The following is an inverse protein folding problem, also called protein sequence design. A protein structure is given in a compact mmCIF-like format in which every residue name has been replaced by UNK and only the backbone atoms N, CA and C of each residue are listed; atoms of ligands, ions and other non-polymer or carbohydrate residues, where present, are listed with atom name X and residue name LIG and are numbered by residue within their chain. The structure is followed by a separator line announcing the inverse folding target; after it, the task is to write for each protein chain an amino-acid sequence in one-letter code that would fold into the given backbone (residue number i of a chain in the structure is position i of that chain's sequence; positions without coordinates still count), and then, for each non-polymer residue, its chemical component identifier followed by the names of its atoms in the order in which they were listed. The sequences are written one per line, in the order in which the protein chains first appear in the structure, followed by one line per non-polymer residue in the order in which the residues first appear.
data_IF_919179933064
#
_entry.id   IF_919179933064
#
_cell.length_a   1.000
_cell.length_b   1.000
_cell.length_c   1.000
_cell.angle_alpha   90.00
_cell.angle_beta   90.00
_cell.angle_gamma   90.00
#
_symmetry.space_group_name_H-M   'P 1'
#
loop_
_entity.id
_entity.type
_entity.pdbx_description
1 polymer ?
#
# COMPACT_ATOMS: atom_id res chain seq x y z
N UNK A 1 21.93 16.97 9.61
CA UNK A 1 21.74 17.26 9.80
C UNK A 1 20.13 16.64 9.19
N UNK A 2 19.31 16.49 8.78
CA UNK A 2 17.99 16.08 8.20
C UNK A 2 17.48 15.18 8.55
N UNK A 3 17.83 14.53 8.74
CA UNK A 3 17.49 12.98 9.58
C UNK A 3 16.80 13.13 10.70
N UNK A 4 16.34 13.72 11.28
CA UNK A 4 15.70 13.62 11.73
C UNK A 4 14.21 14.20 11.45
N UNK A 5 14.03 14.20 10.66
CA UNK A 5 12.73 14.81 9.76
C UNK A 5 12.18 13.17 9.86
N UNK A 6 12.18 12.45 9.27
CA UNK A 6 11.80 11.26 9.63
C UNK A 6 10.93 10.68 9.99
N UNK A 7 10.98 10.38 10.95
CA UNK A 7 10.83 9.18 12.27
C UNK A 7 9.89 9.91 13.41
N UNK A 8 9.55 10.98 12.99
CA UNK A 8 8.98 11.67 14.10
C UNK A 8 8.26 11.13 14.22
N UNK A 9 7.13 10.38 13.98
CA UNK A 9 5.89 9.88 14.22
C UNK A 9 5.65 8.75 14.54
N UNK A 10 5.72 8.31 15.26
CA UNK A 10 5.25 7.00 15.79
C UNK A 10 4.05 6.63 16.73
N UNK A 11 3.20 6.45 15.83
CA UNK A 11 1.63 6.40 16.48
C UNK A 11 1.45 5.21 16.30
N UNK A 12 0.55 4.32 17.05
CA UNK A 12 -0.22 3.28 17.39
C UNK A 12 -1.29 3.76 16.37
N UNK A 13 -1.69 2.73 15.43
CA UNK A 13 -2.90 2.56 14.63
C UNK A 13 -4.09 2.79 15.19
N UNK A 14 -5.22 3.38 15.63
CA UNK A 14 -5.81 3.02 17.00
C UNK A 14 -7.94 3.14 16.74
N UNK A 15 -8.12 4.27 15.90
CA UNK A 15 -9.18 4.52 15.93
C UNK A 15 -10.28 3.72 14.94
N UNK A 16 -9.36 3.70 13.65
CA UNK A 16 -10.43 3.06 12.83
C UNK A 16 -9.94 1.12 12.24
N UNK A 17 -8.95 1.08 13.74
CA UNK A 17 -8.21 -0.60 13.19
C UNK A 17 -9.56 -1.70 13.78
N UNK A 18 -8.91 -2.50 12.79
CA UNK A 18 -9.94 -3.77 13.61
C UNK A 18 -8.93 -4.00 15.39
N UNK A 19 -10.03 -4.75 15.88
CA UNK A 19 -9.50 -4.91 17.22
C UNK A 19 -8.02 -5.42 17.55
N UNK A 20 -7.87 -6.13 16.94
CA UNK A 20 -6.31 -7.18 17.15
C UNK A 20 -5.04 -6.60 16.26
N UNK A 21 -5.34 -5.34 16.03
CA UNK A 21 -4.12 -4.78 15.26
C UNK A 21 -2.73 -3.74 16.00
N UNK A 22 -2.22 -4.18 16.20
CA UNK A 22 -1.11 -3.21 16.99
C UNK A 22 0.19 -2.75 15.98
N UNK A 23 0.06 -2.81 14.62
CA UNK A 23 1.52 -2.28 14.68
C UNK A 23 2.12 -0.51 14.74
N UNK A 24 3.01 -0.56 14.98
CA UNK A 24 3.83 0.89 15.39
C UNK A 24 4.43 1.41 13.96
N UNK A 25 3.18 2.58 13.64
CA UNK A 25 3.19 2.72 12.98
C UNK A 25 4.71 4.39 12.69
N UNK A 26 5.60 4.54 11.78
CA UNK A 26 6.37 5.69 11.79
C UNK A 26 6.92 6.28 10.64
N UNK A 27 6.62 7.48 10.60
CA UNK A 27 6.42 8.17 9.18
C UNK A 27 6.42 9.79 9.47
N UNK A 28 6.45 10.65 8.62
CA UNK A 28 6.54 12.00 8.57
C UNK A 28 5.36 12.48 8.09
N UNK A 29 4.47 13.16 8.95
CA UNK A 29 2.99 13.59 9.17
C UNK A 29 3.26 14.87 8.16
N UNK A 30 4.17 15.38 7.37
CA UNK A 30 4.47 16.20 7.05
C UNK A 30 3.87 15.89 5.77
N UNK A 31 4.80 15.09 5.62
CA UNK A 31 4.59 13.90 3.77
C UNK A 31 3.40 13.02 3.59
N UNK A 32 3.24 12.38 4.73
CA UNK A 32 2.24 11.41 4.79
C UNK A 32 1.08 11.19 5.69
N UNK A 33 -0.14 11.44 4.84
CA UNK A 33 -1.41 12.13 5.88
C UNK A 33 -1.69 10.85 6.51
N UNK A 34 -2.23 11.38 8.00
CA UNK A 34 -2.54 10.29 8.64
C UNK A 34 -3.76 8.94 8.42
N UNK A 35 -4.61 9.47 7.59
CA UNK A 35 -5.52 8.65 6.78
C UNK A 35 -4.55 7.54 5.57
N UNK A 36 -3.73 8.18 5.12
CA UNK A 36 -3.00 6.96 4.03
C UNK A 36 -1.57 6.52 4.58
N UNK A 37 -1.58 6.80 5.95
CA UNK A 37 -0.69 5.57 6.82
C UNK A 37 -1.71 4.38 7.20
N UNK A 38 -2.73 4.95 7.71
CA UNK A 38 -3.55 3.91 8.16
C UNK A 38 -4.18 3.11 7.26
N UNK A 39 -4.55 3.81 5.68
CA UNK A 39 -5.26 3.00 4.61
C UNK A 39 -3.63 1.74 4.44
N UNK A 40 -2.48 1.86 4.81
CA UNK A 40 -1.12 1.15 4.16
C UNK A 40 -1.33 0.14 5.15
N UNK A 41 -1.24 0.18 6.58
CA UNK A 41 -1.56 -0.43 7.95
C UNK A 41 -2.52 -1.53 7.69
N UNK A 42 -3.99 -1.19 7.31
CA UNK A 42 -4.44 -2.14 7.30
C UNK A 42 -4.40 -2.78 6.09
N UNK A 43 -3.60 -2.58 4.90
CA UNK A 43 -4.15 -3.33 3.63
C UNK A 43 -3.09 -4.11 4.18
N UNK A 44 -1.91 -4.01 4.76
CA UNK A 44 -0.96 -5.17 5.32
C UNK A 44 -1.49 -6.03 6.37
N UNK A 45 -2.19 -5.71 7.51
CA UNK A 45 -3.45 -6.03 8.39
C UNK A 45 -4.10 -7.40 7.48
N UNK A 46 -4.78 -6.74 6.50
CA UNK A 46 -5.68 -7.83 6.15
C UNK A 46 -5.20 -8.36 5.25
N UNK A 47 -3.99 -8.60 4.54
CA UNK A 47 -2.85 -10.08 4.17
C UNK A 47 -2.83 -10.62 5.05
N UNK A 48 -1.84 -9.95 5.83
CA UNK A 48 -1.64 -10.89 7.10
C UNK A 48 -2.54 -11.73 7.81
N UNK A 49 -3.77 -11.27 8.00
CA UNK A 49 -4.51 -11.90 8.39
C UNK A 49 -5.95 -12.63 7.64
N UNK A 50 -5.43 -12.59 6.16
CA UNK A 50 -6.20 -12.75 4.92
C UNK A 50 -7.73 -12.43 4.96
N UNK A 51 -8.00 -11.19 5.47
CA UNK A 51 -9.04 -10.61 5.75
C UNK A 51 -9.55 -10.10 4.67
N UNK A 52 -10.09 -10.97 3.47
CA UNK A 52 -10.33 -10.25 2.20
C UNK A 52 -10.99 -9.27 1.86
N UNK A 53 -12.32 -9.29 2.70
CA UNK A 53 -13.02 -7.86 2.72
C UNK A 53 -12.59 -7.02 3.08
N UNK A 54 -11.73 -6.43 4.20
CA UNK A 54 -10.90 -5.49 4.51
C UNK A 54 -9.68 -5.07 3.75
N UNK A 55 -9.09 -6.20 3.13
CA UNK A 55 -8.25 -6.04 1.54
C UNK A 55 -9.33 -4.94 0.80
N UNK A 56 -9.95 -6.02 0.65
CA UNK A 56 -10.71 -4.93 -0.83
C UNK A 56 -10.99 -3.82 -0.51
N UNK A 57 -11.27 -2.90 0.78
CA UNK A 57 -11.57 -1.91 0.85
C UNK A 57 -10.25 -0.63 0.95
N UNK A 58 -9.35 -1.21 1.17
CA UNK A 58 -8.10 -0.55 0.99
C UNK A 58 -7.56 -0.56 -0.21
N UNK A 59 -8.05 -1.14 -1.54
CA UNK A 59 -7.26 -0.80 -2.43
C UNK A 59 -8.41 0.17 -3.82
N UNK A 60 -7.75 0.77 -4.24
CA UNK A 60 -8.63 2.24 -5.22
C UNK A 60 -9.51 1.33 -5.79
N UNK A 61 -11.07 1.67 -5.92
CA UNK A 61 -11.72 1.24 -6.45
C UNK A 61 -11.49 0.61 -8.07
N UNK A 62 -11.71 1.67 -8.45
CA UNK A 62 -10.70 1.53 -10.07
C UNK A 62 -10.23 0.70 -10.41
N UNK A 63 -8.87 0.74 -9.69
CA UNK A 63 -7.80 -0.48 -9.75
C UNK A 63 -8.57 -2.02 -9.41
N UNK A 64 -9.08 -2.09 -8.45
CA UNK A 64 -9.87 -3.33 -7.95
C UNK A 64 -10.59 -3.75 -9.01
N UNK A 65 -11.54 -2.92 -9.74
CA UNK A 65 -12.23 -3.60 -10.56
C UNK A 65 -11.56 -4.46 -11.99
N UNK A 66 -10.54 -3.54 -12.35
CA UNK A 66 -9.86 -3.65 -13.39
C UNK A 66 -9.14 -4.90 -13.07
N UNK A 67 -8.33 -4.85 -12.23
CA UNK A 67 -7.18 -5.70 -11.75
C UNK A 67 -8.07 -6.99 -11.38
N UNK A 68 -9.22 -7.33 -11.32
CA UNK A 68 -10.07 -8.57 -10.90
C UNK A 68 -10.59 -9.18 -12.12
N UNK A 69 -10.91 -7.90 -13.41
CA UNK A 69 -11.34 -8.44 -14.46
C UNK A 69 -9.71 -8.78 -15.36
N UNK A 70 -9.04 -8.47 -15.15
CA UNK A 70 -8.17 -8.83 -16.06
C UNK A 70 -7.43 -10.28 -15.10
N UNK A 71 -7.54 -10.49 -13.92
CA UNK A 71 -6.78 -11.55 -13.73
C UNK A 71 -7.68 -12.56 -14.17
N UNK A 72 -8.94 -12.81 -14.04
CA UNK A 72 -9.97 -13.37 -14.42
C UNK A 72 -10.18 -13.74 -15.83
N UNK A 73 -9.60 -13.46 -16.77
CA UNK A 73 -9.33 -13.03 -18.28
C UNK A 73 -8.08 -13.74 -18.38
N UNK A 74 -7.22 -13.51 -17.75
CA UNK A 74 -5.85 -14.67 -18.14
C UNK A 74 -5.57 -15.53 -17.25
N UNK A 75 -6.12 -15.72 -16.27
CA UNK A 75 -5.53 -16.64 -15.41
C UNK A 75 -6.76 -17.43 -14.68
N UNK A 76 -8.07 -17.04 -14.42
CA UNK A 76 -9.35 -17.67 -13.92
C UNK A 76 -9.24 -17.50 -12.51
N UNK A 77 -8.58 -16.21 -11.99
CA UNK A 77 -8.44 -16.25 -10.43
C UNK A 77 -8.88 -14.68 -9.94
N UNK A 78 -8.69 -14.15 -9.47
CA UNK A 78 -9.57 -13.33 -8.53
C UNK A 78 -8.29 -12.09 -7.85
N UNK A 79 -8.87 -11.29 -7.13
CA UNK A 79 -8.19 -10.89 -6.19
C UNK A 79 -8.11 -11.52 -5.35
N UNK A 80 -8.77 -12.13 -4.23
CA UNK A 80 -8.42 -12.97 -3.23
C UNK A 80 -7.42 -13.85 -3.36
N UNK A 81 -7.10 -14.52 -4.31
CA UNK A 81 -5.75 -15.50 -4.81
C UNK A 81 -4.73 -14.13 -4.83
N UNK A 82 -4.96 -13.35 -5.18
CA UNK A 82 -3.92 -12.00 -5.13
C UNK A 82 -3.14 -11.89 -3.51
N UNK A 83 -4.28 -11.95 -2.74
CA UNK A 83 -4.50 -11.09 -1.27
C UNK A 83 -3.08 -12.49 -0.75
N UNK A 84 -4.21 -13.83 -1.22
CA UNK A 84 -3.23 -15.37 -0.88
C UNK A 84 -1.76 -15.01 -0.82
N UNK A 85 -1.37 -14.79 -2.29
CA UNK A 85 -0.03 -14.97 -2.72
C UNK A 85 0.87 -13.46 -2.27
N UNK A 86 -0.07 -12.30 -1.96
CA UNK A 86 0.91 -11.63 -1.36
C UNK A 86 1.06 -12.35 0.39
N UNK A 87 0.20 -12.88 0.91
CA UNK A 87 0.62 -13.15 2.20
C UNK A 87 1.48 -14.60 1.99
N UNK A 88 1.59 -15.36 1.44
CA UNK A 88 2.81 -15.93 1.17
C UNK A 88 3.69 -15.63 0.63
N UNK A 89 4.05 -14.75 0.03
CA UNK A 89 5.37 -13.59 0.14
C UNK A 89 5.66 -13.42 1.36
N UNK A 90 4.91 -12.84 2.09
CA UNK A 90 5.78 -12.28 3.62
C UNK A 90 6.10 -13.25 4.31
N UNK A 91 5.55 -14.65 3.88
CA UNK A 91 5.98 -15.80 4.80
C UNK A 91 7.75 -16.13 4.36
N UNK A 92 7.57 -16.13 3.17
CA UNK A 92 8.73 -16.27 2.37
C UNK A 92 9.67 -15.29 2.63
N UNK A 93 9.62 -14.29 2.40
CA UNK A 93 10.41 -13.24 3.06
C UNK A 93 10.70 -13.12 4.91
N UNK A 94 9.95 -13.50 5.79
CA UNK A 94 9.53 -13.87 7.27
C UNK A 94 10.89 -15.80 7.10
N UNK A 95 10.62 -15.86 6.29
CA UNK A 95 11.37 -17.57 6.50
C UNK A 95 10.78 -18.46 7.39
N UNK A 96 9.68 -18.21 7.37
CA UNK A 96 8.39 -18.64 8.49
C UNK A 96 6.93 -18.53 8.34
N UNK A 97 6.07 -19.20 8.48
CA UNK A 97 4.81 -18.83 8.62
C UNK A 97 4.08 -18.60 10.16
N UNK A 98 5.30 -18.74 10.94
CA UNK A 98 4.97 -18.65 12.52
C UNK A 98 6.01 -17.23 12.60
N UNK A 99 5.12 -15.99 12.41
CA UNK A 99 5.99 -14.41 12.66
C UNK A 99 4.81 -13.52 13.10
N UNK A 100 5.31 -12.21 13.87
CA UNK A 100 3.93 -11.44 13.99
C UNK A 100 4.49 -9.79 13.57
N UNK A 101 3.82 -9.52 12.73
CA UNK A 101 4.54 -8.18 12.31
C UNK A 101 4.21 -6.86 13.36
N UNK A 102 5.66 -6.15 13.57
CA UNK A 102 5.21 -5.56 14.90
C UNK A 102 5.18 -4.26 14.23
N UNK A 103 5.73 -3.43 13.18
CA UNK A 103 5.80 -1.73 12.84
C UNK A 103 5.91 -1.98 11.25
N UNK A 104 5.51 -0.54 11.05
CA UNK A 104 5.63 -0.66 9.49
C UNK A 104 6.37 1.57 9.47
N UNK A 105 7.43 1.30 8.78
CA UNK A 105 7.96 2.33 8.85
C UNK A 105 7.97 2.50 7.39
N UNK A 106 6.86 4.10 7.30
CA UNK A 106 6.71 4.60 5.72
C UNK A 106 7.53 5.68 5.24
N UNK A 107 8.70 5.64 4.39
CA UNK A 107 9.54 6.64 4.09
C UNK A 107 9.54 7.11 2.47
N UNK A 108 10.51 7.72 2.45
CA UNK A 108 10.82 8.00 1.17
C UNK A 108 9.05 8.78 0.29
N UNK A 109 8.13 9.35 0.85
CA UNK A 109 6.78 9.81 0.35
C UNK A 109 6.88 10.49 -0.38
N UNK A 110 6.64 10.66 -1.94
CA UNK A 110 6.45 11.60 -2.87
C UNK A 110 5.03 11.77 -2.91
N UNK A 111 4.73 12.80 -3.24
CA UNK A 111 2.94 13.28 -3.60
C UNK A 111 3.42 13.75 -5.24
N UNK A 112 2.72 13.50 -5.94
CA UNK A 112 2.08 14.30 -7.22
C UNK A 112 0.79 14.74 -7.39
N UNK A 113 0.13 16.28 -7.65
CA UNK A 113 -1.14 16.23 -7.77
C UNK A 113 -1.58 16.36 -8.93
N UNK A 114 -2.51 16.45 -8.69
CA UNK A 114 -3.68 16.03 -9.94
C UNK A 114 -3.07 16.87 -11.10
N UNK A 115 -2.87 18.22 -10.98
CA UNK A 115 -2.38 19.33 -11.91
C UNK A 115 -1.58 18.70 -12.43
N UNK A 116 -0.47 18.12 -11.95
CA UNK A 116 0.99 18.02 -12.30
C UNK A 116 1.54 16.66 -12.77
N UNK A 117 -0.16 15.73 -13.17
CA UNK A 117 0.16 14.21 -13.66
C UNK A 117 0.89 14.44 -14.59
N UNK A 118 0.42 14.96 -16.01
CA UNK A 118 0.80 15.19 -17.29
C UNK A 118 2.28 15.83 -17.31
N UNK A 119 3.07 16.14 -16.44
CA UNK A 119 4.52 16.21 -16.45
C UNK A 119 5.36 14.78 -16.23
N UNK A 120 6.40 14.84 -17.24
CA UNK A 120 6.87 13.72 -17.83
C UNK A 120 8.40 13.90 -16.74
N UNK A 121 8.11 15.18 -15.51
CA UNK A 121 9.51 14.65 -14.42
C UNK A 121 8.90 14.21 -13.45
N UNK A 122 7.65 13.51 -12.84
CA UNK A 122 7.79 12.76 -11.91
C UNK A 122 7.25 11.03 -12.11
N UNK A 123 7.27 10.78 -11.08
CA UNK A 123 6.87 9.20 -11.12
C UNK A 123 5.39 8.68 -11.77
N UNK A 124 4.88 9.65 -11.84
CA UNK A 124 3.27 9.29 -12.27
C UNK A 124 3.55 8.82 -13.51
N UNK A 125 3.82 9.47 -14.34
CA UNK A 125 3.41 9.17 -15.79
C UNK A 125 4.35 7.67 -16.17
N UNK A 126 5.17 7.16 -15.79
CA UNK A 126 5.61 5.52 -15.11
C UNK A 126 4.01 4.91 -15.73
N UNK A 127 3.98 4.96 -14.26
CA UNK A 127 2.69 4.04 -14.04
C UNK A 127 1.50 4.06 -14.85
N UNK A 128 1.00 5.45 -15.05
CA UNK A 128 0.06 5.89 -15.70
C UNK A 128 0.32 5.11 -17.35
N UNK A 129 1.11 4.93 -17.83
CA UNK A 129 1.96 4.16 -19.08
C UNK A 129 1.91 3.00 -18.83
N UNK A 130 1.85 2.37 -17.92
CA UNK A 130 1.62 0.66 -17.40
C UNK A 130 0.08 0.44 -17.24
N UNK A 131 -0.45 1.13 -16.71
CA UNK A 131 -1.88 0.95 -16.65
C UNK A 131 -2.51 0.86 -17.59
N UNK A 132 -2.00 1.89 -18.29
CA UNK A 132 -2.60 2.30 -19.72
C UNK A 132 -2.50 0.59 -20.48
N UNK A 133 -1.40 0.42 -20.75
CA UNK A 133 -0.88 -0.66 -21.06
C UNK A 133 -1.81 -2.15 -20.65
N UNK A 134 -1.93 -2.41 -19.62
CA UNK A 134 -2.67 -3.39 -19.00
C UNK A 134 -4.44 -3.45 -18.88
N UNK A 135 -4.62 -1.93 -18.91
CA UNK A 135 -6.13 -1.81 -18.13
C UNK A 135 -6.64 -1.08 -19.51
N UNK A 136 -5.97 -0.39 -20.54
CA UNK A 136 -6.54 0.46 -21.52
C UNK A 136 -6.77 1.60 -21.27
N UNK A 137 -6.78 2.85 -22.09
CA UNK A 137 -6.43 4.10 -21.81
C UNK A 137 -8.03 5.16 -21.21
N UNK A 138 -9.29 3.93 -21.08
CA UNK A 138 -10.22 4.40 -20.17
C UNK A 138 -9.99 4.61 -18.93
N UNK A 139 -8.95 3.66 -18.36
CA UNK A 139 -8.96 3.16 -16.91
C UNK A 139 -8.13 4.48 -16.73
N UNK A 140 -6.98 4.48 -17.38
CA UNK A 140 -6.17 5.95 -16.90
C UNK A 140 -6.90 6.78 -17.04
N UNK A 141 -7.58 7.46 -17.79
CA UNK A 141 -8.15 8.36 -18.05
C UNK A 141 -8.92 8.61 -16.67
N UNK A 142 -10.18 7.80 -16.32
CA UNK A 142 -10.80 7.82 -15.57
C UNK A 142 -9.96 7.89 -14.25
N UNK A 143 -8.70 7.49 -13.90
CA UNK A 143 -8.04 7.26 -12.79
C UNK A 143 -7.45 8.67 -12.36
N UNK A 144 -6.88 9.26 -13.41
CA UNK A 144 -6.42 10.78 -13.43
C UNK A 144 -7.92 11.30 -13.45
N UNK A 145 -8.99 11.85 -13.81
CA UNK A 145 -10.07 12.74 -13.35
C UNK A 145 -10.98 12.38 -11.59
N UNK A 146 -10.43 10.78 -11.44
CA UNK A 146 -10.97 10.66 -10.11
C UNK A 146 -9.84 11.29 -8.68
N UNK A 147 -8.64 11.13 -9.32
CA UNK A 147 -7.50 11.36 -8.06
C UNK A 147 -7.25 12.56 -7.95
N UNK A 148 -6.95 13.03 -6.93
CA UNK A 148 -6.85 14.59 -6.56
C UNK A 148 -5.27 14.41 -6.48
N UNK A 149 -4.27 13.41 -5.48
CA UNK A 149 -3.20 12.92 -5.53
C UNK A 149 -2.69 11.86 -5.78
N UNK A 150 -1.65 11.42 -6.07
CA UNK A 150 -0.88 9.61 -6.12
C UNK A 150 0.68 9.87 -5.26
N UNK A 151 0.79 9.25 -4.67
CA UNK A 151 1.48 8.98 -3.60
C UNK A 151 2.47 7.64 -3.45
N UNK A 152 3.82 8.26 -3.77
CA UNK A 152 4.48 6.43 -3.73
C UNK A 152 5.87 6.45 -2.08
N UNK A 153 5.04 5.32 -1.88
CA UNK A 153 5.95 5.47 -0.61
C UNK A 153 6.83 4.22 -0.39
N UNK A 154 7.86 4.34 0.41
CA UNK A 154 8.93 3.27 0.64
C UNK A 154 8.28 2.29 1.78
N UNK A 155 7.59 1.18 1.73
CA UNK A 155 7.54 0.72 3.26
C UNK A 155 8.60 -0.59 3.56
N UNK A 156 8.71 -0.17 5.31
CA UNK A 156 9.52 -1.34 5.63
C UNK A 156 9.16 -1.74 6.89
N UNK A 157 8.81 -3.35 6.88
CA UNK A 157 7.95 -4.18 7.73
C UNK A 157 9.06 -4.65 8.53
N UNK A 158 8.67 -4.83 10.14
CA UNK A 158 9.86 -5.30 10.60
C UNK A 158 8.75 -6.46 11.85
N UNK A 159 9.12 -7.10 12.49
CA UNK A 159 8.46 -8.46 13.17
C UNK A 159 9.15 -9.29 13.56
N UNK A 160 8.62 -10.30 14.23
CA UNK A 160 9.41 -11.35 14.92
C UNK A 160 9.19 -12.85 14.79
N UNK A 161 10.05 -13.32 14.85
CA UNK A 161 9.67 -15.11 14.28
C UNK A 161 9.29 -15.78 16.18
N UNK A 162 9.42 -16.81 15.73
CA UNK A 162 8.91 -17.60 16.88
C UNK A 162 9.96 -17.91 17.90
N UNK A 163 10.95 -17.65 17.32
CA UNK A 163 11.99 -17.60 18.91
C UNK A 163 12.54 -16.05 19.31
N UNK A 164 11.06 -15.31 19.21
CA UNK A 164 11.36 -13.97 19.46
C UNK A 164 12.67 -12.96 19.18
N UNK A 165 13.14 -13.50 17.53
CA UNK A 165 13.81 -12.57 17.28
C UNK A 165 13.37 -11.51 15.95
N UNK A 166 13.60 -10.47 16.21
CA UNK A 166 13.59 -9.24 15.56
C UNK A 166 14.16 -9.81 13.61
N UNK A 167 13.15 -9.66 13.08
CA UNK A 167 13.16 -9.67 11.33
C UNK A 167 12.53 -8.77 10.67
N UNK A 168 13.40 -7.92 9.76
CA UNK A 168 12.87 -7.27 8.88
C UNK A 168 12.19 -8.51 7.56
N UNK A 169 10.88 -8.20 7.18
CA UNK A 169 10.17 -8.37 6.11
C UNK A 169 9.85 -7.83 4.80
N UNK A 170 9.77 -6.94 5.07
CA UNK A 170 9.74 -5.66 3.96
C UNK A 170 10.54 -5.28 3.77
N UNK A 171 11.67 -4.42 3.30
CA UNK A 171 12.88 -3.51 3.26
C UNK A 171 12.43 -2.66 1.92
N UNK A 172 11.73 -1.86 2.19
CA UNK A 172 11.91 -0.24 0.98
C UNK A 172 10.83 -0.71 -0.22
N UNK A 173 9.84 -1.68 0.22
CA UNK A 173 8.38 -2.02 -0.56
C UNK A 173 8.22 -0.83 -1.08
N UNK A 174 8.20 -0.68 -2.70
CA UNK A 174 7.30 0.76 -2.96
C UNK A 174 5.91 0.27 -3.10
N UNK A 175 5.20 1.08 -2.34
CA UNK A 175 3.62 1.01 -2.64
C UNK A 175 3.57 2.28 -3.12
N UNK A 176 2.28 2.23 -3.84
CA UNK A 176 1.55 3.16 -4.88
C UNK A 176 0.05 3.93 -3.95
N UNK A 177 -0.72 5.04 -4.33
CA UNK A 177 -1.85 4.97 -3.32
C UNK A 177 -1.85 6.07 -4.38
N UNK A 178 -3.81 6.35 -4.42
CA UNK A 178 -4.53 7.48 -4.99
C UNK A 178 -5.17 8.20 -3.76
N UNK A 179 -5.52 9.35 -3.61
CA UNK A 179 -6.07 9.93 -2.93
C UNK A 179 -7.31 10.58 -3.75
N UNK A 180 -8.75 10.32 -3.10
CA UNK A 180 -9.69 10.52 -4.17
C UNK A 180 -10.79 11.02 -3.19
N UNK A 181 -11.52 12.57 -2.72
CA UNK A 181 -12.20 12.91 -2.24
C UNK A 181 -12.02 12.66 -0.46
N UNK A 182 -10.63 12.86 -0.34
CA UNK A 182 -10.25 12.22 0.88
C UNK A 182 -9.61 11.45 1.26
N UNK A 183 -9.94 10.28 0.60
CA UNK A 183 -9.68 8.69 0.76
C UNK A 183 -8.80 8.25 0.19
N UNK A 184 -8.27 7.38 0.59
CA UNK A 184 -6.99 6.74 -0.14
C UNK A 184 -7.23 4.99 -0.32
N UNK A 185 -6.56 5.32 -1.27
CA UNK A 185 -6.78 3.17 -1.92
C UNK A 185 -5.04 3.14 -2.32
N UNK A 186 -4.94 1.53 -2.16
CA UNK A 186 -4.11 1.38 -2.39
C UNK A 186 -3.84 1.07 -4.26
N UNK A 187 -3.20 1.26 -5.23
CA UNK A 187 -3.02 0.81 -6.66
C UNK A 187 -2.32 -0.25 -6.91
N UNK A 188 -1.57 -0.85 -6.25
CA UNK A 188 -0.80 -1.89 -6.15
C UNK A 188 0.96 -1.96 -5.99
#
# INVERSE_FOLDING_TARGET
SSTADSADSIEPVTESNPDNMNYKLTYDKDKVPDELANTIALYFYAVDTQNYDLYLEQINPLYRTSLESLLQEQYGYGLENSMEQLHQNLVNYAGTDNFTIQSLELAQAQEVLAEDFEEDTNFVQEYLNAYTQAFGEEFTKDLEEQSDAIYDIAVTMKGENSDGEEITILDSLEILAAEADGSFGVLG
#
